data_IF_382219354732
#
_entry.id   IF_382219354732
#
_cell.length_a   1.000
_cell.length_b   1.000
_cell.length_c   1.000
_cell.angle_alpha   90.00
_cell.angle_beta   90.00
_cell.angle_gamma   90.00
#
_symmetry.space_group_name_H-M   'P 1'
#
loop_
_entity.id
_entity.type
_entity.pdbx_description
1 polymer ?
#
# COMPACT_ATOMS: atom_id res chain seq x y z
N UNK A 1 -36.11 23.97 -12.65
CA UNK A 1 -35.90 24.30 -10.66
C UNK A 1 -35.24 22.81 -10.56
N UNK A 2 -34.74 21.58 -11.84
CA UNK A 2 -34.14 20.32 -11.79
C UNK A 2 -32.65 20.66 -11.59
N UNK A 3 -32.06 21.36 -12.13
CA UNK A 3 -31.07 21.54 -12.69
C UNK A 3 -29.97 22.19 -11.81
N UNK A 4 -30.05 22.62 -10.42
CA UNK A 4 -29.80 23.12 -9.47
C UNK A 4 -29.22 22.21 -8.69
N UNK A 5 -30.03 21.24 -8.35
CA UNK A 5 -29.82 20.40 -6.94
C UNK A 5 -29.23 19.08 -7.82
N UNK A 6 -29.13 18.92 -8.81
CA UNK A 6 -28.30 17.77 -9.63
C UNK A 6 -26.97 18.27 -9.78
N UNK A 7 -26.75 19.32 -9.76
CA UNK A 7 -25.42 20.52 -9.62
C UNK A 7 -24.68 20.06 -8.14
N UNK A 8 -26.11 20.09 -7.72
CA UNK A 8 -24.99 20.37 -6.14
C UNK A 8 -24.92 18.90 -5.01
N UNK A 9 -25.81 17.48 -5.82
CA UNK A 9 -25.36 16.20 -5.63
C UNK A 9 -24.17 15.78 -6.36
N UNK A 10 -23.91 16.28 -7.53
CA UNK A 10 -22.51 15.93 -8.33
C UNK A 10 -21.23 16.41 -7.95
N UNK A 11 -21.46 17.62 -7.03
CA UNK A 11 -20.49 18.14 -6.37
C UNK A 11 -20.41 17.31 -4.73
N UNK A 12 -20.94 17.01 -4.15
CA UNK A 12 -20.98 16.08 -2.79
C UNK A 12 -20.08 14.55 -3.63
N UNK A 13 -20.29 14.33 -4.54
CA UNK A 13 -20.03 12.81 -5.20
C UNK A 13 -18.01 13.30 -5.54
N UNK A 14 -17.62 14.24 -4.86
CA UNK A 14 -15.99 14.26 -5.23
C UNK A 14 -15.41 13.34 -4.18
N UNK A 15 -14.58 12.53 -4.29
CA UNK A 15 -13.51 11.75 -3.51
C UNK A 15 -12.16 12.75 -3.68
N UNK A 16 -11.80 12.87 -2.47
CA UNK A 16 -10.37 13.32 -2.27
C UNK A 16 -9.51 12.41 -3.08
N UNK A 17 -9.09 12.98 -4.50
CA UNK A 17 -8.31 12.11 -5.42
C UNK A 17 -7.43 11.77 -5.03
N UNK A 18 -6.90 10.42 -4.74
CA UNK A 18 -5.70 9.17 -4.27
C UNK A 18 -5.59 8.93 -5.89
N UNK A 19 -4.16 9.30 -6.39
CA UNK A 19 -3.90 9.29 -7.68
C UNK A 19 -4.06 7.90 -8.38
N UNK A 20 -4.03 6.47 -7.80
CA UNK A 20 -4.10 5.10 -8.03
C UNK A 20 -5.89 5.52 -7.82
N UNK A 21 -7.07 6.02 -7.23
CA UNK A 21 -8.62 5.53 -7.56
C UNK A 21 -9.05 6.14 -8.15
N UNK A 22 -8.71 7.20 -8.84
CA UNK A 22 -9.43 8.48 -9.77
C UNK A 22 -9.69 7.62 -11.13
N UNK A 23 -9.03 7.04 -11.92
CA UNK A 23 -9.60 6.41 -12.64
C UNK A 23 -10.59 5.35 -12.53
N UNK A 24 -10.85 4.15 -11.52
CA UNK A 24 -11.44 3.13 -11.51
C UNK A 24 -12.88 4.50 -10.51
N UNK A 25 -12.54 5.22 -9.91
CA UNK A 25 -13.78 6.41 -9.56
C UNK A 25 -14.44 6.33 -10.75
N UNK A 26 -13.83 7.25 -11.16
CA UNK A 26 -14.36 8.30 -12.30
C UNK A 26 -15.18 7.05 -13.64
N UNK A 27 -14.54 5.81 -14.03
CA UNK A 27 -15.26 4.79 -14.81
C UNK A 27 -16.39 4.56 -13.86
N UNK A 28 -16.49 4.24 -12.85
CA UNK A 28 -17.56 4.11 -12.21
C UNK A 28 -18.96 4.94 -11.97
N UNK A 29 -18.83 5.91 -11.96
CA UNK A 29 -19.04 7.46 -12.63
C UNK A 29 -20.10 7.70 -13.94
N UNK A 30 -18.89 7.44 -14.68
CA UNK A 30 -19.34 7.34 -16.24
C UNK A 30 -20.20 6.15 -16.48
N UNK A 31 -19.69 4.83 -16.41
CA UNK A 31 -20.54 3.57 -16.69
C UNK A 31 -22.18 3.60 -16.20
N UNK A 32 -22.50 4.63 -14.53
CA UNK A 32 -23.27 4.48 -14.26
C UNK A 32 -24.73 6.17 -14.66
N UNK A 33 -23.84 6.34 -16.31
CA UNK A 33 -23.96 7.54 -16.52
C UNK A 33 -24.11 8.71 -15.42
N UNK A 34 -23.35 8.99 -14.10
CA UNK A 34 -23.58 10.28 -13.45
C UNK A 34 -22.92 11.22 -13.67
N UNK A 35 -21.79 10.90 -15.04
CA UNK A 35 -21.24 11.74 -15.84
C UNK A 35 -21.43 11.82 -16.99
N UNK A 36 -20.92 12.53 -17.73
CA UNK A 36 -21.58 12.74 -19.39
C UNK A 36 -20.58 12.21 -20.38
N UNK A 37 -19.09 12.39 -19.46
CA UNK A 37 -17.75 12.04 -20.23
C UNK A 37 -17.79 9.92 -20.36
N UNK A 38 -17.96 9.13 -21.43
CA UNK A 38 -17.91 8.31 -21.66
C UNK A 38 -16.54 7.71 -21.62
N UNK A 39 -16.21 7.12 -20.16
CA UNK A 39 -15.03 6.59 -20.32
C UNK A 39 -14.48 4.75 -20.87
N UNK A 40 -13.11 4.37 -20.78
CA UNK A 40 -13.23 3.15 -21.10
C UNK A 40 -12.68 2.27 -19.94
N UNK A 41 -13.48 0.92 -20.15
CA UNK A 41 -13.01 0.38 -18.88
C UNK A 41 -11.71 0.14 -18.70
N UNK A 42 -11.38 0.29 -17.21
CA UNK A 42 -9.62 -0.33 -16.93
C UNK A 42 -9.75 -1.38 -16.97
N UNK A 43 -8.23 -1.57 -16.88
CA UNK A 43 -7.47 -3.54 -17.10
C UNK A 43 -7.81 -3.97 -15.58
N UNK A 44 -8.23 -5.70 -15.81
CA UNK A 44 -8.64 -5.69 -14.23
C UNK A 44 -9.25 -5.50 -13.47
N UNK A 45 -10.54 -4.13 -13.54
CA UNK A 45 -11.29 -3.55 -12.83
C UNK A 45 -12.13 -4.24 -11.73
N UNK A 46 -12.76 -5.85 -12.21
CA UNK A 46 -13.25 -6.34 -11.60
C UNK A 46 -12.42 -6.75 -9.87
N UNK A 47 -11.06 -6.92 -10.05
CA UNK A 47 -10.62 -6.76 -9.27
C UNK A 47 -9.65 -5.81 -8.30
N UNK A 48 -9.97 -5.11 -8.93
CA UNK A 48 -9.68 -3.34 -8.45
C UNK A 48 -10.39 -2.54 -6.79
N UNK A 49 -9.59 -2.45 -6.11
CA UNK A 49 -10.38 -2.13 -4.32
C UNK A 49 -11.61 -1.52 -5.03
N UNK A 50 -11.68 -0.47 -5.18
CA UNK A 50 -12.64 0.36 -5.24
C UNK A 50 -13.96 0.03 -6.05
N UNK A 51 -13.85 -1.27 -7.36
CA UNK A 51 -14.21 -1.73 -7.93
C UNK A 51 -15.31 -2.81 -6.84
N UNK A 52 -14.43 -3.89 -6.33
CA UNK A 52 -14.83 -4.35 -4.88
C UNK A 52 -15.78 -3.39 -3.79
N UNK A 53 -15.44 -2.48 -3.66
CA UNK A 53 -15.98 -1.81 -2.59
C UNK A 53 -17.48 -1.01 -3.11
N UNK A 54 -17.08 -0.66 -4.35
CA UNK A 54 -18.41 -0.38 -5.36
C UNK A 54 -19.41 -1.29 -5.35
N UNK A 55 -19.19 -2.95 -5.65
CA UNK A 55 -20.40 -3.92 -5.39
C UNK A 55 -20.42 -4.42 -4.01
N UNK A 56 -19.48 -4.17 -3.36
CA UNK A 56 -19.87 -4.50 -1.64
C UNK A 56 -20.69 -3.18 -1.05
N UNK A 57 -20.84 -2.51 -1.32
CA UNK A 57 -21.83 -1.17 -1.08
C UNK A 57 -23.55 -1.29 -2.02
N UNK A 58 -23.14 -1.75 -3.05
CA UNK A 58 -24.52 -1.80 -3.92
C UNK A 58 -25.54 -3.03 -3.02
N UNK A 59 -24.54 -4.35 -2.98
CA UNK A 59 -25.11 -5.48 -2.13
C UNK A 59 -25.60 -4.52 -0.71
N UNK A 60 -25.20 -3.76 0.00
CA UNK A 60 -25.48 -3.54 1.32
C UNK A 60 -26.70 -2.78 1.23
N UNK A 61 -26.56 -2.01 0.32
CA UNK A 61 -27.96 -1.15 -0.01
C UNK A 61 -29.22 -1.96 -0.27
N UNK A 62 -28.74 -2.99 -1.48
CA UNK A 62 -30.01 -3.64 -1.71
C UNK A 62 -30.61 -4.45 -0.61
N UNK A 63 -29.86 -5.30 0.41
CA UNK A 63 -29.99 -5.85 1.27
C UNK A 63 -30.84 -5.27 2.19
N UNK A 64 -30.38 -3.83 2.39
CA UNK A 64 -30.94 -3.23 3.21
C UNK A 64 -32.58 -2.78 2.83
N UNK A 65 -32.54 -2.52 1.75
CA UNK A 65 -33.85 -1.92 1.14
C UNK A 65 -34.89 -2.88 1.46
N UNK A 66 -34.46 -4.36 0.68
CA UNK A 66 -35.00 -5.65 1.25
C UNK A 66 -36.23 -6.32 2.98
N UNK A 67 -34.61 -5.57 3.51
CA UNK A 67 -34.87 -5.63 5.13
C UNK A 67 -36.38 -4.71 5.54
N UNK A 68 -36.19 -3.22 5.13
CA UNK A 68 -37.39 -2.17 5.50
C UNK A 68 -38.47 -2.64 4.61
N UNK A 69 -38.50 -3.55 3.23
CA UNK A 69 -39.60 -3.86 2.97
C UNK A 69 -40.55 -4.78 3.29
N UNK A 70 -39.13 -5.81 4.22
CA UNK A 70 -40.46 -6.72 5.01
C UNK A 70 -40.71 -6.33 5.70
N UNK A 71 -40.36 -5.43 6.75
CA UNK A 71 -40.63 -4.56 7.83
C UNK A 71 -42.15 -3.42 7.75
N UNK A 72 -41.77 -3.03 6.36
CA UNK A 72 -43.03 -2.52 5.89
C UNK A 72 -43.77 -2.85 4.40
N UNK A 73 -44.35 -3.57 4.21
CA UNK A 73 -44.31 -4.21 2.95
C UNK A 73 -45.43 -3.52 1.25
N UNK A 74 -45.64 -1.78 2.66
CA UNK A 74 -46.32 -0.68 1.17
C UNK A 74 -45.30 0.48 1.22
N UNK A 75 -43.92 0.47 0.95
CA UNK A 75 -43.17 1.09 1.16
C UNK A 75 -43.13 0.99 -0.72
N UNK A 76 -42.29 2.03 -1.48
CA UNK A 76 -41.83 1.80 -2.31
C UNK A 76 -40.34 1.56 -2.41
N UNK A 77 -39.75 1.15 -3.63
CA UNK A 77 -38.03 0.75 -3.64
C UNK A 77 -37.53 2.15 -3.23
N UNK A 78 -37.52 3.30 -3.66
CA UNK A 78 -37.44 4.50 -3.37
C UNK A 78 -37.67 5.18 -2.58
N UNK A 79 -38.77 4.96 -1.39
CA UNK A 79 -38.99 5.20 -0.01
C UNK A 79 -38.12 4.52 0.80
N UNK A 80 -37.65 3.14 0.23
CA UNK A 80 -37.05 2.53 1.27
C UNK A 80 -35.24 3.43 1.22
N UNK A 81 -35.00 3.69 -0.35
CA UNK A 81 -33.26 4.16 -0.44
C UNK A 81 -33.68 5.87 0.33
N UNK A 82 -35.02 6.68 0.60
CA UNK A 82 -34.85 7.93 0.81
C UNK A 82 -34.85 7.13 2.55
N UNK A 83 -35.17 6.67 3.22
CA UNK A 83 -35.09 6.19 4.31
C UNK A 83 -33.57 5.97 5.55
N UNK A 84 -33.19 4.72 4.25
CA UNK A 84 -31.06 4.81 4.09
C UNK A 84 -30.37 6.03 3.84
N UNK A 85 -30.98 7.41 2.78
CA UNK A 85 -30.15 8.66 3.20
C UNK A 85 -30.46 9.44 4.66
N UNK A 86 -31.68 9.19 4.67
CA UNK A 86 -31.84 9.82 6.33
C UNK A 86 -31.26 9.41 7.67
N UNK A 87 -30.87 8.03 7.40
CA UNK A 87 -29.99 7.60 8.43
C UNK A 87 -28.53 8.09 8.44
N UNK A 88 -27.92 8.32 7.31
CA UNK A 88 -26.93 8.57 6.84
C UNK A 88 -26.96 10.26 7.05
N UNK A 89 -28.07 10.98 6.58
CA UNK A 89 -28.32 12.45 7.05
C UNK A 89 -27.93 12.98 8.86
N UNK A 90 -28.49 11.62 9.81
CA UNK A 90 -28.35 11.26 10.89
C UNK A 90 -27.15 11.74 11.75
N UNK A 91 -26.26 11.15 10.61
CA UNK A 91 -24.79 10.93 11.13
C UNK A 91 -24.35 12.01 11.49
N UNK A 92 -23.63 12.21 12.68
CA UNK A 92 -22.69 12.59 13.24
C UNK A 92 -21.42 13.01 13.00
N UNK A 93 -20.60 13.81 12.06
CA UNK A 93 -19.56 13.79 11.45
C UNK A 93 -18.29 14.77 12.51
N UNK A 94 -17.27 14.48 12.85
CA UNK A 94 -16.53 15.05 13.85
C UNK A 94 -15.33 15.60 12.78
N UNK A 95 -14.98 17.02 12.19
CA UNK A 95 -13.54 17.35 11.63
C UNK A 95 -12.71 17.55 12.78
N UNK A 96 -11.52 17.22 12.95
CA UNK A 96 -10.50 17.57 13.32
C UNK A 96 -9.08 18.20 12.40
N UNK A 97 -8.84 19.43 12.38
CA UNK A 97 -8.12 20.14 11.81
C UNK A 97 -6.66 19.86 12.79
N UNK A 98 -5.36 19.39 12.61
CA UNK A 98 -4.00 19.35 13.29
C UNK A 98 -2.90 20.28 12.35
N UNK A 99 -2.59 21.03 13.45
CA UNK A 99 -1.38 21.71 12.62
C UNK A 99 0.10 21.32 12.18
N UNK A 100 0.42 20.14 12.70
CA UNK A 100 1.45 19.12 12.09
C UNK A 100 1.17 17.94 11.81
N UNK A 101 1.41 17.19 10.57
CA UNK A 101 2.04 15.92 10.31
C UNK A 101 2.42 15.13 11.40
N UNK A 102 3.28 15.18 12.84
CA UNK A 102 3.29 14.80 13.95
C UNK A 102 1.89 14.48 15.14
N UNK A 103 1.35 15.85 14.61
CA UNK A 103 0.02 15.62 15.70
C UNK A 103 -1.26 14.94 14.69
N UNK A 104 -1.08 15.00 13.72
CA UNK A 104 -2.28 14.62 12.75
C UNK A 104 -1.56 12.95 12.99
N UNK A 105 -0.88 12.09 13.18
CA UNK A 105 -0.12 10.35 12.64
C UNK A 105 -0.61 10.26 14.11
N UNK A 106 -0.15 10.91 15.50
CA UNK A 106 -0.31 10.58 16.83
C UNK A 106 -1.98 10.50 17.01
N UNK A 107 -2.80 11.44 16.86
CA UNK A 107 -4.44 11.58 16.27
C UNK A 107 -4.97 10.33 15.47
N UNK A 108 -3.98 10.06 14.36
CA UNK A 108 -4.32 9.02 13.06
C UNK A 108 -4.37 7.88 14.19
N UNK A 109 -3.00 7.14 14.41
CA UNK A 109 -2.91 6.12 15.32
C UNK A 109 -3.75 5.71 16.65
N UNK A 110 -4.26 6.91 17.88
CA UNK A 110 -4.42 6.38 18.60
C UNK A 110 -6.22 6.43 18.25
N UNK A 111 -6.94 6.83 17.11
CA UNK A 111 -8.14 7.04 16.75
C UNK A 111 -8.33 5.48 16.53
N UNK A 112 -7.20 5.15 14.91
CA UNK A 112 -7.47 3.56 15.14
C UNK A 112 -7.22 2.40 15.78
N UNK A 113 -6.68 2.64 17.04
CA UNK A 113 -6.30 1.73 18.68
C UNK A 113 -7.69 0.70 18.39
N UNK A 114 -8.93 1.88 17.76
CA UNK A 114 -10.40 1.57 18.54
C UNK A 114 -10.88 0.65 17.40
N UNK A 115 -10.20 0.55 16.25
CA UNK A 115 -11.25 0.36 14.52
C UNK A 115 -10.50 -1.33 14.26
N UNK A 116 -10.10 -0.79 12.68
CA UNK A 116 -9.82 -1.83 11.91
C UNK A 116 -8.35 -1.50 12.46
N UNK A 117 -7.10 -2.78 12.79
CA UNK A 117 -5.70 -2.16 13.26
C UNK A 117 -4.94 -1.54 12.09
N UNK A 118 -4.29 -0.70 11.82
CA UNK A 118 -3.05 -0.62 10.70
C UNK A 118 -2.37 -1.80 10.55
N UNK A 119 -2.31 -1.70 9.08
CA UNK A 119 -0.99 -2.48 8.98
C UNK A 119 0.28 -2.49 9.32
N UNK A 120 1.60 -3.26 9.81
CA UNK A 120 2.59 -2.88 9.60
C UNK A 120 3.37 -2.22 9.14
N UNK A 121 3.42 -1.92 8.20
CA UNK A 121 3.60 -1.05 6.72
C UNK A 121 3.57 0.27 6.91
N UNK A 122 1.69 0.88 7.01
CA UNK A 122 1.13 1.85 7.71
C UNK A 122 1.45 2.42 8.89
N UNK A 123 2.07 1.34 9.99
CA UNK A 123 2.65 1.68 11.35
C UNK A 123 4.31 2.64 10.80
N UNK A 124 4.79 1.51 10.05
CA UNK A 124 5.97 1.53 9.57
C UNK A 124 6.30 3.69 8.75
N UNK A 125 5.26 3.77 7.94
CA UNK A 125 5.33 4.86 6.92
C UNK A 125 5.07 6.04 7.80
N UNK A 126 4.08 5.97 8.95
CA UNK A 126 2.99 6.66 9.77
C UNK A 126 4.88 7.17 10.59
N UNK A 127 5.65 6.55 11.18
CA UNK A 127 6.76 6.59 11.95
C UNK A 127 7.65 7.32 11.10
N UNK A 128 7.83 6.84 9.89
CA UNK A 128 8.85 7.76 9.01
C UNK A 128 8.41 9.12 9.13
N UNK A 129 7.17 9.41 8.32
CA UNK A 129 6.55 10.97 8.38
C UNK A 129 6.97 11.15 9.32
N UNK A 130 6.32 11.11 10.40
CA UNK A 130 6.67 11.36 12.03
C UNK A 130 8.34 12.26 11.94
N UNK A 131 9.19 11.47 11.89
CA UNK A 131 10.74 12.21 12.12
C UNK A 131 10.78 13.34 10.85
N UNK A 132 10.19 13.68 10.03
CA UNK A 132 10.26 14.55 9.23
C UNK A 132 10.38 16.29 10.07
N UNK A 133 11.41 16.84 9.82
CA UNK A 133 11.54 17.74 10.38
C UNK A 133 10.56 19.27 10.30
N UNK A 134 9.79 19.40 8.77
CA UNK A 134 9.22 20.30 8.48
C UNK A 134 8.32 19.22 6.81
N UNK A 135 7.01 19.89 6.94
CA UNK A 135 6.29 19.63 6.09
C UNK A 135 6.70 19.22 4.49
N UNK A 136 7.97 20.02 3.99
CA UNK A 136 8.22 19.52 2.51
C UNK A 136 9.68 18.38 2.68
N UNK A 137 9.93 17.71 3.70
CA UNK A 137 10.71 16.68 4.53
C UNK A 137 9.32 15.86 4.14
N UNK A 138 8.43 15.79 4.99
CA UNK A 138 7.76 14.68 5.40
C UNK A 138 7.01 14.72 3.80
N UNK A 139 6.57 15.30 2.64
CA UNK A 139 6.23 14.87 1.51
C UNK A 139 7.21 14.54 0.66
N UNK A 140 8.38 14.82 0.42
CA UNK A 140 9.36 13.87 0.17
C UNK A 140 9.36 12.64 0.61
N UNK A 141 9.56 12.66 1.82
CA UNK A 141 9.89 11.04 2.31
C UNK A 141 8.37 10.25 2.29
N UNK A 142 7.33 10.91 1.94
CA UNK A 142 6.48 10.08 1.50
C UNK A 142 6.20 9.67 -0.09
N UNK A 143 6.49 10.51 -1.01
CA UNK A 143 6.96 10.48 -1.82
C UNK A 143 8.19 9.18 -2.38
N UNK A 144 9.04 9.13 -1.74
CA UNK A 144 10.04 7.90 -1.71
C UNK A 144 9.10 6.41 -1.65
N UNK A 145 8.59 6.41 -0.29
CA UNK A 145 7.99 5.45 0.22
C UNK A 145 7.27 4.98 -0.98
N UNK A 146 6.60 5.89 -1.47
CA UNK A 146 5.54 5.57 -2.60
C UNK A 146 5.99 5.00 -3.77
N UNK A 147 7.22 5.55 -3.97
CA UNK A 147 8.02 4.52 -4.76
C UNK A 147 8.91 3.28 -4.95
N UNK A 148 9.10 3.25 -3.37
CA UNK A 148 9.36 1.84 -2.71
C UNK A 148 8.20 0.54 -3.16
N UNK A 149 7.47 1.24 -2.91
CA UNK A 149 6.31 0.05 -2.57
C UNK A 149 5.48 0.03 -4.34
N UNK A 150 5.72 0.66 -4.70
CA UNK A 150 5.77 0.60 -6.59
C UNK A 150 6.53 -0.32 -7.25
N UNK A 151 7.80 -0.22 -7.01
CA UNK A 151 8.75 -1.00 -7.35
C UNK A 151 8.40 -2.01 -7.10
N UNK A 152 8.18 -2.31 -5.53
CA UNK A 152 8.17 -3.94 -4.84
C UNK A 152 6.46 -4.83 -5.58
N UNK A 153 5.45 -4.17 -6.15
CA UNK A 153 4.37 -4.57 -6.64
C UNK A 153 3.24 -3.75 -5.84
N UNK A 154 2.65 -2.90 -6.38
CA UNK A 154 1.89 -1.56 -5.98
C UNK A 154 1.11 -1.92 -5.01
N UNK A 155 -0.02 -2.75 -5.49
CA UNK A 155 -1.21 -3.26 -5.10
C UNK A 155 -1.37 -4.70 -4.16
N UNK A 156 -0.02 -5.46 -3.99
CA UNK A 156 0.13 -6.43 -3.03
C UNK A 156 0.81 -6.36 -1.46
N UNK A 157 0.03 -5.98 -0.51
CA UNK A 157 0.16 -5.85 0.87
C UNK A 157 1.50 -7.30 1.23
N UNK A 158 1.01 -8.45 0.37
CA UNK A 158 1.87 -9.63 0.93
C UNK A 158 3.07 -9.56 0.41
N UNK A 159 3.11 -8.88 -0.48
CA UNK A 159 5.17 -9.19 -1.47
C UNK A 159 5.59 -7.64 -0.39
N UNK A 160 5.00 -6.77 -0.70
CA UNK A 160 5.46 -5.71 0.45
C UNK A 160 6.14 -5.81 1.52
N UNK A 161 5.09 -6.90 2.43
CA UNK A 161 5.58 -6.87 3.96
C UNK A 161 6.95 -7.77 3.56
N UNK A 162 6.67 -8.54 3.10
CA UNK A 162 7.93 -9.91 2.52
C UNK A 162 8.71 -9.07 2.52
N UNK A 163 8.95 -8.16 1.32
CA UNK A 163 10.25 -7.13 0.94
C UNK A 163 10.59 -6.84 2.14
N UNK A 164 9.98 -6.17 3.00
CA UNK A 164 10.78 -5.47 4.14
C UNK A 164 11.10 -6.30 5.06
N UNK A 165 10.37 -7.67 5.31
CA UNK A 165 10.98 -8.65 5.91
C UNK A 165 12.49 -9.11 5.44
N UNK A 166 12.72 -9.19 4.00
CA UNK A 166 13.80 -10.20 3.39
C UNK A 166 14.78 -8.81 3.44
N UNK A 167 14.61 -7.42 3.35
CA UNK A 167 15.86 -6.41 3.30
C UNK A 167 16.23 -6.36 4.56
N UNK A 168 15.47 -6.51 5.58
CA UNK A 168 15.91 -6.26 6.74
C UNK A 168 16.89 -7.17 6.91
N UNK A 169 16.46 -8.30 7.05
CA UNK A 169 17.50 -10.22 7.03
C UNK A 169 18.61 -10.30 6.02
N UNK A 170 18.04 -9.58 4.79
CA UNK A 170 19.79 -9.80 3.70
C UNK A 170 20.45 -9.22 4.35
N UNK A 171 19.94 -7.95 4.93
CA UNK A 171 21.24 -6.23 4.68
C UNK A 171 21.45 -6.62 6.86
N UNK A 172 20.93 -7.29 7.18
CA UNK A 172 20.89 -6.92 8.82
C UNK A 172 22.59 -6.74 9.20
N UNK A 173 23.52 -7.50 9.08
CA UNK A 173 24.66 -7.00 9.12
C UNK A 173 25.70 -6.13 8.84
N UNK A 174 25.17 -5.59 7.32
CA UNK A 174 25.37 -3.86 6.99
C UNK A 174 24.82 -3.02 7.97
N UNK A 175 23.64 -3.16 7.81
CA UNK A 175 22.50 -2.38 8.32
C UNK A 175 22.89 -1.83 9.87
N UNK A 176 22.95 -3.21 10.71
CA UNK A 176 23.59 -2.60 12.03
C UNK A 176 24.97 -2.52 12.36
N UNK A 177 26.25 -2.59 11.33
CA UNK A 177 27.37 -2.29 11.72
C UNK A 177 27.90 -1.48 12.34
N UNK A 178 27.28 0.05 11.71
CA UNK A 178 27.40 1.40 12.56
C UNK A 178 27.16 1.13 14.05
N UNK A 179 25.98 0.21 14.82
CA UNK A 179 26.03 0.27 16.10
C UNK A 179 26.18 -0.90 16.89
N UNK A 180 27.09 -1.74 16.45
CA UNK A 180 27.86 -3.01 16.63
C UNK A 180 29.08 -2.36 17.65
N UNK A 181 29.44 -1.39 17.75
CA UNK A 181 30.72 -0.33 18.51
C UNK A 181 30.73 0.63 19.20
N UNK A 182 29.73 1.61 18.43
CA UNK A 182 29.44 3.37 19.01
C UNK A 182 27.72 3.11 20.17
N UNK A 183 26.95 2.72 19.86
CA UNK A 183 25.85 2.60 20.56
C UNK A 183 24.86 1.48 19.92
N UNK A 184 24.94 0.39 21.78
CA UNK A 184 24.47 -0.88 21.43
C UNK A 184 22.60 -0.74 21.41
N UNK A 185 22.33 0.50 21.82
CA UNK A 185 20.77 0.73 21.78
C UNK A 185 19.91 0.55 20.69
N UNK A 186 20.69 0.98 19.44
CA UNK A 186 19.77 0.37 18.23
C UNK A 186 20.71 -1.01 17.28
N UNK A 187 21.34 -1.60 17.77
CA UNK A 187 21.87 -2.83 17.33
C UNK A 187 20.59 -3.79 17.69
N UNK A 188 20.82 -4.62 16.75
CA UNK A 188 18.90 -5.70 16.68
C UNK A 188 19.38 -6.97 16.25
N UNK A 189 19.75 -7.80 16.83
CA UNK A 189 20.16 -8.74 16.60
C UNK A 189 19.65 -9.88 16.19
N UNK A 190 18.12 -10.26 16.07
CA UNK A 190 17.19 -10.91 15.86
C UNK A 190 16.45 -10.34 14.61
N UNK A 191 15.77 -11.59 14.16
CA UNK A 191 15.20 -11.37 12.43
C UNK A 191 14.02 -10.92 12.32
N UNK A 192 14.03 -10.37 11.55
CA UNK A 192 12.84 -9.45 10.91
C UNK A 192 11.41 -10.34 10.79
N UNK A 193 11.17 -10.77 11.54
CA UNK A 193 9.12 -11.68 11.14
C UNK A 193 8.15 -10.66 11.30
N UNK A 194 6.85 -11.17 11.36
CA UNK A 194 5.49 -10.30 11.12
C UNK A 194 5.49 -9.85 12.80
N UNK A 195 5.77 -10.25 13.59
CA UNK A 195 6.16 -9.67 14.87
C UNK A 195 6.93 -8.43 15.17
N UNK A 196 8.08 -8.70 14.64
CA UNK A 196 9.14 -7.91 14.93
C UNK A 196 9.37 -6.63 13.93
N UNK A 197 8.69 -6.75 12.78
CA UNK A 197 8.92 -6.10 11.90
C UNK A 197 8.90 -4.13 12.19
N UNK A 198 7.51 -4.06 13.02
CA UNK A 198 7.70 -2.82 13.15
C UNK A 198 8.89 -2.03 14.31
N UNK A 199 9.04 -2.82 15.31
CA UNK A 199 9.94 -2.42 16.31
C UNK A 199 11.09 -2.29 15.65
N UNK A 200 11.52 -3.26 14.92
CA UNK A 200 13.08 -3.38 13.71
C UNK A 200 12.82 -1.89 13.13
N UNK A 201 12.06 -1.27 11.96
CA UNK A 201 11.53 -0.05 11.25
C UNK A 201 11.59 0.88 12.49
N UNK A 202 11.20 0.89 13.71
CA UNK A 202 11.25 2.13 14.72
C UNK A 202 12.42 2.67 15.08
N UNK A 203 13.17 1.32 14.99
CA UNK A 203 14.40 1.76 15.66
C UNK A 203 15.31 2.39 14.87
N UNK A 204 15.32 1.71 13.36
CA UNK A 204 16.32 2.46 12.09
C UNK A 204 15.46 4.05 11.88
N UNK A 205 14.14 4.18 11.80
CA UNK A 205 13.55 5.15 11.31
C UNK A 205 13.92 6.09 12.04
N UNK A 206 14.52 5.99 13.65
CA UNK A 206 14.89 6.80 14.71
C UNK A 206 15.95 7.29 14.64
N UNK A 207 17.06 6.24 14.15
CA UNK A 207 18.87 6.46 14.22
C UNK A 207 18.69 7.09 12.55
N UNK A 208 18.35 6.88 11.50
CA UNK A 208 18.02 7.89 10.21
C UNK A 208 17.37 7.30 9.56
N UNK A 209 16.46 8.01 8.90
CA UNK A 209 15.06 7.55 8.20
C UNK A 209 15.47 7.92 6.85
N UNK A 210 16.48 8.86 6.49
CA UNK A 210 17.02 9.10 5.30
C UNK A 210 17.89 7.88 4.53
N UNK A 211 18.94 7.57 5.44
CA UNK A 211 19.77 6.36 5.24
C UNK A 211 18.65 5.19 4.55
N UNK A 212 17.67 5.17 5.51
CA UNK A 212 16.91 3.76 5.61
C UNK A 212 16.12 4.11 4.36
N UNK A 213 15.40 5.02 3.80
CA UNK A 213 14.61 5.08 2.51
C UNK A 213 15.54 5.43 1.32
N UNK A 214 16.71 5.61 1.83
CA UNK A 214 17.71 5.39 0.29
C UNK A 214 18.44 3.85 -0.18
N UNK A 215 18.85 3.33 1.25
CA UNK A 215 18.66 1.98 1.12
C UNK A 215 17.07 0.99 0.29
N UNK A 216 16.05 1.34 1.14
CA UNK A 216 15.04 0.73 0.90
C UNK A 216 14.85 0.74 -0.65
N UNK A 217 15.00 1.99 -1.46
CA UNK A 217 14.82 2.37 -2.69
C UNK A 217 15.94 1.61 -3.89
N UNK A 218 17.42 1.88 -3.47
CA UNK A 218 18.12 0.74 -3.89
C UNK A 218 17.59 -0.52 -3.93
N UNK A 219 17.37 -1.01 -3.17
CA UNK A 219 17.35 -2.46 -3.03
C UNK A 219 15.69 -3.36 -3.38
N UNK A 220 15.06 -1.92 -3.35
CA UNK A 220 13.44 -2.51 -4.33
C UNK A 220 13.88 -2.56 -5.45
N UNK A 221 14.38 -1.49 -5.99
CA UNK A 221 14.86 -1.80 -7.31
C UNK A 221 15.00 -2.96 -7.74
N UNK A 222 16.41 -3.47 -6.89
CA UNK A 222 16.74 -4.79 -7.37
C UNK A 222 15.74 -6.32 -6.84
N UNK A 223 14.85 -5.70 -6.27
CA UNK A 223 14.17 -6.80 -5.85
C UNK A 223 12.79 -6.78 -6.60
N UNK A 224 12.19 -5.43 -7.19
CA UNK A 224 11.63 -5.38 -8.75
C UNK A 224 12.24 -6.75 -9.77
N UNK A 225 13.33 -6.69 -10.06
CA UNK A 225 14.09 -7.18 -11.07
C UNK A 225 13.21 -9.08 -10.83
N UNK A 226 13.69 -9.19 -9.50
CA UNK A 226 12.71 -10.63 -8.84
C UNK A 226 11.20 -10.98 -8.98
N UNK A 227 10.46 -9.89 -8.68
CA UNK A 227 9.02 -9.71 -8.90
C UNK A 227 7.97 -9.51 -9.80
N UNK A 228 8.68 -8.34 -10.50
CA UNK A 228 8.26 -7.70 -11.93
C UNK A 228 8.77 -8.40 -13.16
N UNK A 229 9.48 -9.78 -13.10
CA UNK A 229 10.08 -10.20 -14.05
C UNK A 229 9.22 -10.10 -15.45
N UNK A 230 8.74 -9.37 -16.12
CA UNK A 230 8.09 -9.06 -17.07
C UNK A 230 8.80 -8.84 -18.71
N UNK A 231 10.00 -8.23 -18.07
CA UNK A 231 10.89 -7.93 -19.29
C UNK A 231 11.99 -9.20 -19.77
N UNK A 232 11.86 -9.15 -20.53
CA UNK A 232 13.26 -10.27 -21.40
C UNK A 232 14.79 -9.71 -21.24
N UNK A 233 15.07 -8.90 -20.34
CA UNK A 233 16.26 -7.75 -20.49
C UNK A 233 17.56 -8.53 -19.87
N UNK A 234 17.43 -9.54 -19.23
CA UNK A 234 18.06 -10.41 -18.55
C UNK A 234 18.20 -12.23 -18.76
N UNK A 235 19.37 -12.13 -18.94
CA UNK A 235 19.45 -13.81 -19.15
C UNK A 235 18.97 -14.86 -18.28
N UNK A 236 18.85 -14.23 -17.07
CA UNK A 236 18.10 -15.10 -16.09
C UNK A 236 16.38 -14.91 -15.97
N UNK A 237 15.91 -13.62 -16.66
CA UNK A 237 14.72 -13.61 -16.56
C UNK A 237 13.75 -14.83 -16.55
N UNK A 238 13.60 -16.00 -17.64
CA UNK A 238 13.00 -16.83 -17.41
C UNK A 238 13.17 -17.82 -16.46
N UNK A 239 14.59 -17.91 -15.71
CA UNK A 239 14.87 -18.71 -14.70
C UNK A 239 14.09 -18.54 -13.04
N UNK A 240 13.98 -16.71 -12.87
CA UNK A 240 13.56 -15.90 -12.03
C UNK A 240 11.80 -16.34 -12.27
N UNK A 241 11.47 -16.57 -13.56
CA UNK A 241 9.47 -16.39 -13.70
C UNK A 241 9.74 -18.33 -13.34
N UNK A 242 10.36 -18.97 -13.52
CA UNK A 242 10.21 -20.42 -12.89
C UNK A 242 10.21 -20.36 -12.05
N UNK A 243 11.38 -19.73 -10.94
CA UNK A 243 11.20 -19.91 -9.43
C UNK A 243 9.91 -19.43 -9.04
N UNK A 244 9.53 -17.96 -9.32
CA UNK A 244 8.35 -17.79 -9.25
C UNK A 244 6.91 -18.77 -9.09
N UNK A 245 6.79 -19.84 -10.01
CA UNK A 245 6.21 -20.30 -10.65
C UNK A 245 5.56 -21.58 -9.23
N UNK A 246 7.06 -22.03 -8.56
CA UNK A 246 7.17 -22.78 -8.02
C UNK A 246 6.99 -22.39 -6.23
N UNK A 247 6.68 -21.31 -6.63
CA UNK A 247 6.53 -20.44 -4.84
C UNK A 247 8.06 -20.25 -4.03
N UNK A 248 8.83 -20.08 -5.16
CA UNK A 248 10.57 -19.65 -4.52
C UNK A 248 10.51 -18.53 -3.69
N UNK A 249 9.84 -17.60 -3.09
CA UNK A 249 9.78 -16.76 -2.29
C UNK A 249 11.10 -16.78 -1.35
N UNK A 250 11.15 -17.91 -0.73
CA UNK A 250 11.94 -18.07 0.17
C UNK A 250 13.45 -17.92 -0.38
N UNK A 251 13.48 -18.03 -1.47
CA UNK A 251 15.36 -17.55 -2.14
C UNK A 251 15.05 -16.00 -2.57
N UNK A 252 13.91 -15.43 -2.41
CA UNK A 252 14.22 -14.24 -3.11
C UNK A 252 15.09 -13.04 -1.97
N UNK A 253 15.16 -13.19 -0.86
CA UNK A 253 16.57 -12.55 0.43
C UNK A 253 17.60 -12.82 -0.35
N UNK A 254 17.99 -14.01 -1.05
CA UNK A 254 19.76 -14.51 -1.06
C UNK A 254 19.82 -13.69 -2.84
N UNK A 255 18.81 -13.75 -3.63
CA UNK A 255 18.64 -13.01 -4.77
C UNK A 255 18.86 -11.65 -4.51
N UNK A 256 18.09 -10.97 -4.11
CA UNK A 256 18.34 -9.82 -3.30
C UNK A 256 19.84 -9.52 -2.80
N UNK A 257 20.25 -9.97 -2.32
CA UNK A 257 21.57 -10.12 -1.73
C UNK A 257 22.46 -10.05 -3.16
N UNK A 258 22.68 -10.97 -3.58
CA UNK A 258 23.63 -11.34 -4.81
C UNK A 258 23.65 -9.98 -5.68
N UNK A 259 21.94 -9.97 -5.94
CA UNK A 259 21.90 -8.88 -7.40
C UNK A 259 22.16 -7.45 -6.77
N UNK A 260 22.44 -6.94 -5.70
CA UNK A 260 22.98 -5.80 -4.81
C UNK A 260 24.72 -5.59 -4.79
N UNK A 261 25.08 -7.18 -4.54
CA UNK A 261 26.46 -6.57 -3.90
C UNK A 261 26.78 -7.64 -5.58
N UNK A 262 26.23 -7.57 -6.81
CA UNK A 262 26.42 -8.37 -7.94
C UNK A 262 28.19 -7.87 -8.17
N UNK A 263 28.46 -6.52 -8.29
CA UNK A 263 29.71 -5.92 -9.37
C UNK A 263 30.88 -6.00 -8.03
N UNK A 264 30.43 -6.52 -6.76
CA UNK A 264 31.71 -6.62 -5.64
C UNK A 264 31.65 -8.06 -5.38
N UNK A 265 30.65 -8.57 -5.71
CA UNK A 265 31.04 -10.33 -5.60
C UNK A 265 31.29 -10.60 -7.41
N UNK A 266 31.87 -9.70 -8.07
CA UNK A 266 32.18 -10.17 -9.36
C UNK A 266 31.12 -11.39 -10.28
N UNK A 267 30.09 -11.34 -9.66
CA UNK A 267 29.49 -12.04 -10.60
C UNK A 267 28.75 -11.65 -11.80
N UNK A 268 28.48 -12.34 -13.26
CA UNK A 268 28.20 -12.01 -14.23
C UNK A 268 26.49 -12.70 -14.43
N UNK A 269 25.71 -11.97 -15.31
CA UNK A 269 24.53 -12.43 -15.54
C UNK A 269 24.19 -13.80 -15.32
N UNK A 270 25.02 -14.61 -16.05
CA UNK A 270 25.03 -16.27 -16.59
C UNK A 270 25.10 -16.62 -14.70
N UNK A 271 26.20 -16.68 -14.06
CA UNK A 271 26.37 -17.08 -12.83
C UNK A 271 25.35 -16.47 -12.08
N UNK A 272 24.16 -15.39 -11.58
CA UNK A 272 23.03 -15.20 -11.24
C UNK A 272 22.19 -16.34 -11.96
N UNK A 273 21.98 -16.31 -13.08
CA UNK A 273 21.20 -17.08 -13.98
C UNK A 273 21.42 -18.80 -13.32
N UNK A 274 23.19 -19.13 -13.52
CA UNK A 274 23.05 -20.32 -12.96
C UNK A 274 22.59 -20.80 -11.17
N UNK A 275 22.45 -19.96 -10.53
CA UNK A 275 22.45 -19.78 -9.10
C UNK A 275 20.97 -19.68 -9.16
N UNK A 276 19.96 -19.26 -10.01
CA UNK A 276 18.48 -19.63 -9.69
C UNK A 276 18.34 -20.67 -9.90
N UNK A 277 18.90 -21.16 -10.97
CA UNK A 277 18.55 -22.95 -11.63
C UNK A 277 19.03 -23.75 -10.81
N UNK A 278 19.71 -23.52 -10.12
CA UNK A 278 19.63 -24.31 -8.63
C UNK A 278 18.57 -24.17 -7.71
N UNK A 279 18.13 -23.16 -7.32
CA UNK A 279 17.06 -22.61 -6.70
C UNK A 279 15.74 -23.64 -7.18
N UNK A 280 15.42 -23.62 -8.02
CA UNK A 280 14.20 -24.65 -9.51
C UNK A 280 14.66 -25.61 -8.78
#
# INVERSE_FOLDING_TARGET
ASGGKVTEYNQRLLLQKQNSNDEDYSFILSDNSIITLKLSKPSNFGNRRIAKAYRHFLKLIEDEVQEIKTDNPNITDIGALFQIVRKFEAAVLVGIEVDTNKDAYMLFESLNHRGVPLSALDLIKNSLIAQAENSADADNAYEQWKQVLKAVGQDDYSVQERFFRQFYNAFRDELNAPYKSADKKYYLGYLATRTTLIDIYEKMIKSDYRVLLENLSEKANKYSIIVNNTDDEHVYTTSMQNLARISGAPSYLLLMYLLTNQEKLRLSDENIKAIVDILI
#
